data_IF_174540663608
#
_entry.id   IF_174540663608
#
_cell.length_a   1.000
_cell.length_b   1.000
_cell.length_c   1.000
_cell.angle_alpha   90.00
_cell.angle_beta   90.00
_cell.angle_gamma   90.00
#
_symmetry.space_group_name_H-M   'P 1'
#
loop_
_entity.id
_entity.type
_entity.pdbx_description
1 polymer ?
#
# COMPACT_ATOMS: atom_id res chain seq x y z
N UNK A 1 63.59 33.18 7.44
CA UNK A 1 63.99 32.50 6.26
C UNK A 1 62.76 31.43 6.83
N UNK A 2 61.55 31.47 6.16
CA UNK A 2 60.48 30.83 5.87
C UNK A 2 59.84 29.48 6.18
N UNK A 3 59.84 28.82 7.36
CA UNK A 3 58.99 27.47 7.47
C UNK A 3 57.67 27.43 7.08
N UNK A 4 57.43 27.07 5.54
CA UNK A 4 56.09 26.28 5.71
C UNK A 4 54.92 26.27 6.17
N UNK A 5 53.83 27.14 5.79
CA UNK A 5 52.66 26.44 6.61
C UNK A 5 51.62 25.88 5.20
N UNK A 6 51.54 24.40 5.79
CA UNK A 6 51.14 23.38 4.65
C UNK A 6 49.13 23.28 4.91
N UNK A 7 48.25 23.95 3.78
CA UNK A 7 47.15 23.81 4.60
C UNK A 7 46.09 22.66 3.87
N UNK A 8 46.87 21.47 3.36
CA UNK A 8 46.12 20.19 2.71
C UNK A 8 45.08 20.27 3.59
N UNK A 9 44.03 20.54 4.40
CA UNK A 9 43.05 20.53 5.60
C UNK A 9 41.73 20.87 5.19
N UNK A 10 41.52 21.39 3.96
CA UNK A 10 40.27 21.75 3.49
C UNK A 10 39.44 21.34 2.35
N UNK A 11 38.95 20.38 2.76
CA UNK A 11 37.87 19.64 1.56
C UNK A 11 37.56 17.63 2.07
N UNK A 12 37.45 17.77 3.21
CA UNK A 12 36.48 16.43 3.35
C UNK A 12 35.02 16.51 3.26
N UNK A 13 34.36 17.22 2.47
CA UNK A 13 33.27 17.26 2.12
C UNK A 13 33.12 15.88 1.57
N UNK A 14 32.14 14.69 3.10
CA UNK A 14 31.90 13.40 2.38
C UNK A 14 30.50 13.57 0.89
N UNK A 15 31.46 13.50 0.32
CA UNK A 15 31.24 13.22 -1.27
C UNK A 15 30.20 12.37 -1.12
N UNK A 16 28.84 12.76 -0.57
CA UNK A 16 27.37 12.27 -0.35
C UNK A 16 27.39 11.50 -2.51
N UNK A 17 27.62 10.03 -2.50
CA UNK A 17 27.73 9.48 -3.44
C UNK A 17 26.29 9.34 -4.29
N UNK A 18 26.00 10.10 -4.82
CA UNK A 18 24.73 10.32 -5.48
C UNK A 18 24.35 8.92 -6.36
N UNK A 19 23.63 7.96 -5.86
CA UNK A 19 23.35 6.98 -6.19
C UNK A 19 21.71 7.25 -6.99
N UNK A 20 21.75 7.50 -8.51
CA UNK A 20 21.09 8.42 -8.87
C UNK A 20 20.04 6.57 -9.05
N UNK A 21 20.41 5.33 -9.35
CA UNK A 21 19.19 4.66 -8.90
C UNK A 21 18.16 4.52 -7.84
N UNK A 22 18.65 4.94 -7.02
CA UNK A 22 18.62 4.65 -5.39
C UNK A 22 17.57 5.84 -5.36
N UNK A 23 17.60 7.05 -5.96
CA UNK A 23 16.68 8.13 -5.91
C UNK A 23 15.67 7.89 -6.44
N UNK A 24 15.81 7.51 -7.80
CA UNK A 24 15.06 7.11 -8.84
C UNK A 24 13.58 5.94 -8.61
N UNK A 25 14.12 5.07 -7.72
CA UNK A 25 13.54 3.95 -6.85
C UNK A 25 12.55 4.45 -5.83
N UNK A 26 13.39 5.13 -5.01
CA UNK A 26 12.66 5.93 -3.97
C UNK A 26 11.61 6.62 -4.33
N UNK A 27 11.87 7.90 -5.63
CA UNK A 27 10.61 8.55 -6.52
C UNK A 27 9.58 7.63 -6.82
N UNK A 28 9.81 6.49 -7.16
CA UNK A 28 8.47 5.60 -7.63
C UNK A 28 8.13 5.25 -7.03
N UNK A 29 8.67 4.63 -5.34
CA UNK A 29 7.68 4.08 -4.06
C UNK A 29 6.43 5.62 -4.31
N UNK A 30 7.27 6.34 -3.69
CA UNK A 30 6.37 7.98 -3.57
C UNK A 30 5.03 7.74 -4.34
N UNK A 31 5.55 7.84 -5.96
CA UNK A 31 4.49 7.88 -6.93
C UNK A 31 3.24 6.93 -6.94
N UNK A 32 3.85 5.62 -6.18
CA UNK A 32 2.98 4.49 -6.15
C UNK A 32 1.94 4.56 -4.63
N UNK A 33 2.69 5.08 -3.37
CA UNK A 33 2.16 5.46 -2.44
C UNK A 33 1.17 7.03 -2.84
N UNK A 34 1.92 7.46 -3.29
CA UNK A 34 0.73 8.22 -4.02
C UNK A 34 -1.02 8.13 -4.60
N UNK A 35 -0.36 6.99 -5.64
CA UNK A 35 -1.99 6.36 -6.28
C UNK A 35 -2.62 5.88 -5.40
N UNK A 36 -2.16 5.01 -4.24
CA UNK A 36 -2.41 4.33 -3.30
C UNK A 36 -3.73 5.25 -2.57
N UNK A 37 -3.03 6.02 -2.09
CA UNK A 37 -4.09 6.89 -1.01
C UNK A 37 -5.01 7.46 -1.85
N UNK A 38 -4.50 7.93 -3.04
CA UNK A 38 -5.95 8.21 -4.24
C UNK A 38 -7.30 7.07 -4.82
N UNK A 39 -6.70 6.05 -4.66
CA UNK A 39 -7.25 5.19 -5.14
C UNK A 39 -7.84 4.45 -3.83
N UNK A 40 -7.22 4.69 -2.60
CA UNK A 40 -8.04 4.19 -1.35
C UNK A 40 -9.37 5.14 -1.06
N UNK A 41 -9.10 6.57 -1.32
CA UNK A 41 -10.05 7.23 -1.21
C UNK A 41 -11.44 7.32 -2.37
N UNK A 42 -10.50 7.10 -3.36
CA UNK A 42 -11.98 6.63 -4.26
C UNK A 42 -12.74 5.09 -4.15
N UNK A 43 -11.99 4.23 -3.81
CA UNK A 43 -13.03 3.29 -3.08
C UNK A 43 -13.60 3.12 -2.05
N UNK A 44 -13.08 4.44 -1.16
CA UNK A 44 -13.77 4.78 0.20
C UNK A 44 -15.52 5.59 -0.29
N UNK A 45 -15.19 6.67 -1.08
CA UNK A 45 -16.35 7.22 -1.41
C UNK A 45 -17.67 7.11 -2.45
N UNK A 46 -16.88 5.90 -3.36
CA UNK A 46 -17.85 4.81 -3.97
C UNK A 46 -18.28 3.85 -3.34
N UNK A 47 -18.09 3.00 -1.99
CA UNK A 47 -18.55 2.71 -0.96
C UNK A 47 -18.00 0.93 -1.41
N UNK A 48 -16.49 0.87 -1.98
CA UNK A 48 -16.51 -0.28 -2.82
C UNK A 48 -15.96 -1.13 -1.84
N UNK A 49 -15.29 -0.22 -0.41
CA UNK A 49 -14.42 -0.94 0.55
C UNK A 49 -14.99 -2.34 1.18
N UNK A 50 -16.16 -2.62 0.95
CA UNK A 50 -16.12 -4.40 1.79
C UNK A 50 -16.58 -5.26 0.67
N UNK A 51 -16.49 -4.96 -0.20
CA UNK A 51 -16.90 -5.78 -1.80
C UNK A 51 -16.26 -7.17 -1.84
N UNK A 52 -14.89 -6.77 -1.65
CA UNK A 52 -14.25 -8.01 -1.36
C UNK A 52 -13.95 -9.13 0.06
N UNK A 53 -14.77 -9.88 0.36
CA UNK A 53 -15.21 -10.38 1.47
C UNK A 53 -14.21 -11.45 2.26
N UNK A 54 -13.69 -12.12 1.32
CA UNK A 54 -12.82 -12.75 1.34
C UNK A 54 -11.14 -12.64 1.52
N UNK A 55 -10.45 -12.39 2.34
CA UNK A 55 -9.06 -12.40 2.43
C UNK A 55 -8.46 -13.21 2.03
N UNK A 56 -7.60 -12.89 0.82
CA UNK A 56 -7.02 -13.90 -0.42
C UNK A 56 -5.36 -12.94 -0.29
N UNK A 57 -4.11 -13.02 0.67
CA UNK A 57 -3.28 -12.35 0.30
C UNK A 57 -2.22 -13.01 -0.93
N UNK A 58 -2.42 -14.11 -1.23
CA UNK A 58 -1.78 -14.81 -2.67
C UNK A 58 -2.70 -14.97 -3.41
N UNK A 59 -3.91 -15.94 -3.70
CA UNK A 59 -4.84 -16.24 -4.76
C UNK A 59 -5.60 -14.70 -5.05
N UNK A 60 -5.78 -13.87 -4.36
CA UNK A 60 -6.08 -12.96 -4.54
C UNK A 60 -5.69 -11.75 -5.47
N UNK A 61 -4.36 -12.16 -5.94
CA UNK A 61 -3.64 -11.16 -7.15
C UNK A 61 -4.41 -12.01 -8.27
N UNK A 62 -5.20 -12.94 -8.79
CA UNK A 62 -5.71 -12.95 -9.57
C UNK A 62 -7.11 -12.36 -9.93
N UNK A 63 -7.84 -11.51 -10.78
CA UNK A 63 -9.72 -11.64 -10.34
C UNK A 63 -10.27 -12.85 -11.11
N UNK A 64 -11.63 -12.68 -10.89
CA UNK A 64 -12.33 -14.08 -11.38
C UNK A 64 -12.68 -13.77 -13.05
N UNK A 65 -12.34 -14.72 -13.00
CA UNK A 65 -12.03 -15.09 -15.11
C UNK A 65 -13.17 -15.59 -15.81
N UNK A 66 -14.04 -16.56 -14.83
CA UNK A 66 -14.67 -16.80 -15.21
C UNK A 66 -16.47 -16.03 -15.25
N UNK A 67 -16.99 -16.36 -15.76
CA UNK A 67 -19.16 -15.93 -15.44
C UNK A 67 -19.76 -16.89 -13.81
N UNK A 68 -19.34 -17.86 -13.85
CA UNK A 68 -19.18 -18.91 -12.70
C UNK A 68 -18.45 -18.30 -11.14
N UNK A 69 -17.46 -17.98 -11.73
CA UNK A 69 -16.52 -17.36 -10.32
C UNK A 69 -17.18 -15.82 -9.76
N UNK A 70 -17.78 -15.27 -10.94
CA UNK A 70 -18.06 -13.66 -10.92
C UNK A 70 -19.53 -13.85 -9.92
N UNK A 71 -19.94 -15.02 -10.07
CA UNK A 71 -21.52 -15.48 -9.15
C UNK A 71 -21.11 -15.80 -8.02
N UNK A 72 -19.88 -16.55 -7.82
CA UNK A 72 -19.85 -17.01 -6.29
C UNK A 72 -19.57 -15.59 -5.12
N UNK A 73 -18.10 -14.84 -6.02
CA UNK A 73 -17.95 -13.63 -5.40
C UNK A 73 -19.40 -13.03 -5.06
N UNK A 74 -20.28 -12.75 -5.71
CA UNK A 74 -21.12 -11.92 -5.82
C UNK A 74 -22.21 -12.63 -4.56
N UNK A 75 -22.19 -13.90 -4.38
CA UNK A 75 -23.18 -14.55 -3.72
C UNK A 75 -22.78 -14.24 -2.40
N UNK A 76 -21.11 -14.54 -1.74
CA UNK A 76 -20.60 -13.66 -0.84
C UNK A 76 -20.88 -12.33 -0.76
N UNK A 77 -20.74 -11.38 -1.57
CA UNK A 77 -21.16 -10.05 -1.24
C UNK A 77 -22.74 -10.13 -0.87
N UNK A 78 -23.73 -10.81 -1.14
CA UNK A 78 -25.13 -10.85 -0.80
C UNK A 78 -25.30 -11.17 0.49
N UNK A 79 -24.31 -11.65 1.08
CA UNK A 79 -24.48 -12.66 2.31
C UNK A 79 -23.88 -11.29 3.13
N UNK A 80 -23.39 -10.02 2.92
CA UNK A 80 -22.80 -8.94 3.83
C UNK A 80 -24.17 -8.08 4.02
N UNK A 81 -23.85 -7.27 5.42
CA UNK A 81 -24.65 -6.48 5.66
C UNK A 81 -24.50 -5.57 5.02
N UNK A 82 -23.43 -4.88 3.85
CA UNK A 82 -23.42 -3.66 2.51
C UNK A 82 -24.51 -3.99 1.82
N UNK A 83 -24.24 -5.18 1.63
CA UNK A 83 -25.15 -5.59 0.19
C UNK A 83 -27.27 -5.72 1.03
N UNK A 84 -27.07 -6.18 2.12
CA UNK A 84 -28.09 -6.28 2.72
C UNK A 84 -29.19 -4.69 3.05
N UNK A 85 -28.15 -3.44 3.36
CA UNK A 85 -28.80 -1.81 3.85
C UNK A 85 -28.46 -1.39 2.93
N UNK A 86 -27.33 -1.07 2.27
CA UNK A 86 -27.06 0.14 1.44
C UNK A 86 -27.52 -0.74 -0.53
N UNK A 87 -27.25 -1.89 -0.66
CA UNK A 87 -26.82 -1.85 -1.97
C UNK A 87 -28.07 -3.17 -2.26
N UNK A 88 -28.89 -3.29 -1.57
CA UNK A 88 -30.23 -4.44 -1.87
C UNK A 88 -30.80 -4.58 -3.49
N UNK A 89 -30.60 -5.36 -3.95
CA UNK A 89 -30.98 -5.45 -5.31
C UNK A 89 -29.86 -4.93 -6.49
N UNK A 90 -28.74 -4.88 -6.10
CA UNK A 90 -27.79 -4.79 -7.27
C UNK A 90 -27.50 -5.64 -7.78
N UNK A 91 -27.40 -5.54 -9.16
CA UNK A 91 -27.33 -6.36 -9.97
C UNK A 91 -25.55 -6.78 -10.22
N UNK A 92 -25.37 -8.10 -10.78
CA UNK A 92 -23.97 -8.67 -11.15
C UNK A 92 -22.72 -7.54 -11.76
N UNK A 93 -23.43 -6.78 -12.09
CA UNK A 93 -22.71 -6.11 -13.46
C UNK A 93 -22.01 -4.45 -12.41
N UNK A 94 -23.07 -4.33 -12.12
CA UNK A 94 -22.63 -3.11 -10.74
C UNK A 94 -21.95 -3.53 -9.40
N UNK A 95 -21.86 -4.83 -9.13
CA UNK A 95 -21.01 -5.36 -8.28
C UNK A 95 -19.41 -5.47 -8.41
N UNK A 96 -19.42 -5.61 -10.09
CA UNK A 96 -18.02 -6.08 -10.68
C UNK A 96 -17.45 -4.24 -10.61
N UNK A 97 -18.09 -3.90 -10.66
CA UNK A 97 -17.59 -1.97 -10.56
C UNK A 97 -16.98 -1.28 -9.07
N UNK A 98 -17.83 -1.81 -8.22
CA UNK A 98 -16.66 -2.14 -7.00
C UNK A 98 -16.07 -3.60 -6.40
N UNK A 99 -16.19 -3.96 -7.35
CA UNK A 99 -15.16 -5.12 -6.52
C UNK A 99 -13.88 -4.35 -7.55
N UNK A 100 -13.75 -4.26 -8.73
CA UNK A 100 -12.58 -3.09 -9.18
C UNK A 100 -11.47 -2.15 -8.65
N UNK A 101 -12.44 -1.30 -8.05
CA UNK A 101 -11.98 -0.72 -7.69
C UNK A 101 -11.29 -1.15 -6.11
N UNK A 102 -11.91 -2.00 -5.21
CA UNK A 102 -11.80 -2.41 -4.15
C UNK A 102 -10.12 -3.61 -4.36
N UNK A 103 -10.06 -4.29 -5.39
CA UNK A 103 -9.33 -5.20 -6.42
C UNK A 103 -7.93 -4.35 -6.76
N UNK A 104 -8.32 -3.09 -7.61
CA UNK A 104 -7.35 -2.46 -7.86
C UNK A 104 -6.30 -2.06 -6.49
N UNK A 105 -7.25 -1.82 -5.73
CA UNK A 105 -6.41 -0.90 -4.36
C UNK A 105 -5.60 -2.22 -3.69
N UNK A 106 -6.02 -2.69 -3.42
CA UNK A 106 -5.47 -4.15 -2.73
C UNK A 106 -4.52 -4.81 -3.72
N UNK A 107 -4.43 -4.87 -4.98
CA UNK A 107 -3.40 -5.38 -6.13
C UNK A 107 -2.30 -4.35 -5.78
N UNK A 108 -2.56 -2.66 -6.12
CA UNK A 108 -1.60 -2.01 -5.70
C UNK A 108 -0.95 -1.42 -4.58
N UNK A 109 -1.58 -2.17 -3.19
CA UNK A 109 -0.46 -2.36 -1.79
C UNK A 109 0.31 -3.78 -1.89
N UNK A 110 0.25 -4.73 -2.96
CA UNK A 110 0.90 -5.97 -2.77
C UNK A 110 2.14 -5.50 -3.81
N UNK A 111 1.91 -4.69 -5.09
CA UNK A 111 3.35 -4.14 -5.52
C UNK A 111 3.71 -3.15 -4.92
N UNK A 112 3.21 -2.42 -4.11
CA UNK A 112 4.31 -1.19 -3.98
C UNK A 112 5.27 -2.27 -2.71
N UNK A 113 4.48 -3.21 -1.90
CA UNK A 113 5.32 -4.17 -1.12
C UNK A 113 7.00 -5.00 -1.99
N UNK A 114 6.35 -5.37 -3.12
CA UNK A 114 7.19 -5.94 -4.16
C UNK A 114 8.29 -5.11 -4.61
N UNK A 115 7.90 -3.28 -5.23
CA UNK A 115 9.00 -2.87 -5.82
C UNK A 115 9.58 -1.60 -4.69
N UNK A 116 9.04 -1.93 -3.35
CA UNK A 116 10.07 -1.61 -1.97
C UNK A 116 10.89 -2.93 -1.92
N UNK A 117 10.80 -4.26 -1.49
CA UNK A 117 11.41 -4.93 -1.00
C UNK A 117 12.20 -5.14 -2.39
N UNK A 118 12.13 -5.65 -3.02
CA UNK A 118 13.24 -6.46 -4.58
C UNK A 118 14.35 -5.17 -4.60
N UNK A 119 14.24 -3.95 -4.61
CA UNK A 119 15.45 -3.03 -4.91
C UNK A 119 16.07 -2.84 -3.55
N UNK A 120 15.48 -2.65 -2.42
CA UNK A 120 15.97 -2.46 -1.04
C UNK A 120 16.92 -3.74 -0.48
N UNK A 121 16.55 -5.03 -1.19
CA UNK A 121 17.73 -6.13 -0.70
C UNK A 121 18.49 -6.42 -1.99
N UNK A 122 18.55 -5.90 -2.94
CA UNK A 122 19.34 -5.57 -4.04
C UNK A 122 20.44 -4.51 -3.61
N UNK A 123 19.86 -3.44 -3.10
CA UNK A 123 20.92 -2.43 -2.56
C UNK A 123 21.77 -2.33 -1.81
N UNK A 124 21.05 -3.49 -0.64
CA UNK A 124 21.56 -3.77 0.87
C UNK A 124 22.82 -4.70 0.85
N UNK A 125 22.47 -5.54 -0.50
CA UNK A 125 23.65 -6.47 -1.00
C UNK A 125 24.33 -6.31 -1.55
N UNK A 126 24.36 -5.16 -2.47
CA UNK A 126 25.43 -4.45 -3.21
C UNK A 126 26.08 -3.35 -2.06
N UNK A 127 25.67 -2.71 -0.80
CA UNK A 127 26.08 -2.21 0.03
C UNK A 127 25.99 -0.40 -0.26
N UNK A 128 25.35 -0.41 -1.69
CA UNK A 128 24.90 0.83 -2.07
C UNK A 128 24.16 1.35 -0.82
N UNK A 129 23.30 1.40 -0.32
CA UNK A 129 22.57 2.10 0.79
C UNK A 129 23.61 2.67 1.64
N UNK A 130 23.39 3.79 2.24
CA UNK A 130 24.26 4.02 3.54
C UNK A 130 23.78 3.43 4.78
N UNK A 131 24.73 3.04 5.84
CA UNK A 131 24.30 1.67 6.73
C UNK A 131 23.21 3.11 7.69
N UNK A 132 22.80 4.22 7.52
CA UNK A 132 22.32 5.27 8.59
C UNK A 132 20.89 5.24 8.12
N UNK A 133 20.64 4.58 6.31
CA UNK A 133 20.05 4.76 6.29
C UNK A 133 18.75 3.62 5.81
N UNK A 134 19.64 2.32 6.39
CA UNK A 134 19.26 0.87 6.25
C UNK A 134 18.01 0.85 6.94
N UNK A 135 18.05 1.16 8.34
CA UNK A 135 16.86 1.38 9.97
C UNK A 135 15.92 2.00 9.52
N UNK A 136 16.14 3.04 9.06
CA UNK A 136 14.73 4.36 8.26
C UNK A 136 14.21 3.50 7.25
N UNK A 137 14.81 2.57 6.37
CA UNK A 137 13.89 1.96 5.13
C UNK A 137 13.32 0.99 5.86
N UNK A 138 13.89 -0.05 6.63
CA UNK A 138 13.57 -1.17 7.40
C UNK A 138 12.22 -0.53 8.08
N UNK A 139 12.38 0.01 9.10
CA UNK A 139 11.33 0.85 9.39
C UNK A 139 9.58 1.15 9.12
N UNK A 140 10.53 1.83 7.24
CA UNK A 140 9.48 2.06 6.68
C UNK A 140 8.45 1.13 5.90
N UNK A 141 9.40 0.09 5.62
CA UNK A 141 8.76 -1.42 5.40
C UNK A 141 8.23 -1.84 6.34
N UNK A 142 7.75 -2.00 7.85
CA UNK A 142 7.49 -2.71 8.76
C UNK A 142 6.28 -1.82 8.80
N UNK A 143 6.19 -0.35 9.08
CA UNK A 143 5.40 0.28 9.26
C UNK A 143 4.47 0.27 8.15
N UNK A 144 5.21 0.49 6.24
CA UNK A 144 3.79 -0.32 5.70
C UNK A 144 3.11 -1.37 5.37
N UNK A 145 3.88 -2.43 5.81
CA UNK A 145 3.38 -4.01 6.26
C UNK A 145 1.65 -3.45 7.30
N UNK A 146 2.02 -3.50 8.23
CA UNK A 146 1.25 -2.69 9.61
C UNK A 146 0.12 -1.60 8.90
N UNK A 147 0.41 -1.17 8.14
CA UNK A 147 -0.70 -0.04 7.58
C UNK A 147 -1.34 -1.25 6.40
N UNK A 148 -0.92 -2.71 6.01
CA UNK A 148 -1.68 -3.20 5.27
C UNK A 148 -2.73 -4.34 6.07
N UNK A 149 -1.71 -4.66 7.38
CA UNK A 149 -2.88 -5.20 8.13
C UNK A 149 -3.64 -4.58 9.22
N UNK A 150 -3.64 -2.96 9.16
CA UNK A 150 -4.79 -2.05 9.55
C UNK A 150 -6.28 -1.83 8.61
N UNK A 151 -5.50 -2.22 7.08
CA UNK A 151 -6.39 -1.76 6.19
C UNK A 151 -7.51 -3.05 6.56
N UNK A 152 -6.67 -4.15 6.61
CA UNK A 152 -7.49 -5.48 6.59
C UNK A 152 -8.69 -5.20 7.39
N UNK A 153 -8.18 -5.12 8.87
CA UNK A 153 -8.61 -5.23 9.83
C UNK A 153 -9.81 -4.29 9.59
N UNK A 154 -9.75 -3.19 9.03
CA UNK A 154 -10.68 -1.94 8.50
C UNK A 154 -11.86 -2.97 7.66
N UNK A 155 -11.78 -3.93 6.73
CA UNK A 155 -12.15 -4.61 5.77
C UNK A 155 -13.59 -5.51 7.10
N UNK A 156 -12.38 -5.90 7.78
CA UNK A 156 -13.17 -7.28 8.37
C UNK A 156 -14.31 -6.33 9.50
N UNK A 157 -14.31 -6.23 9.80
CA UNK A 157 -15.34 -5.05 11.04
C UNK A 157 -16.25 -4.61 10.66
N UNK A 158 -16.06 -4.74 9.25
CA UNK A 158 -17.60 -3.66 8.17
C UNK A 158 -18.09 -5.00 8.14
N UNK A 159 -17.32 -5.93 8.39
CA UNK A 159 -18.87 -7.60 7.42
C UNK A 159 -19.43 -8.35 8.46
N UNK A 160 -19.31 -8.38 9.80
CA UNK A 160 -19.96 -8.78 11.02
C UNK A 160 -21.33 -7.95 11.29
N UNK A 161 -21.18 -7.03 11.51
CA UNK A 161 -22.15 -6.17 12.35
C UNK A 161 -22.69 -4.78 11.58
N UNK A 162 -22.03 -3.81 11.33
CA UNK A 162 -22.09 -2.65 10.95
C UNK A 162 -20.94 -2.35 9.40
N UNK A 163 -22.22 -2.22 8.15
CA UNK A 163 -21.26 -2.03 7.39
C UNK A 163 -20.42 -0.84 7.61
N UNK A 164 -21.14 0.37 8.12
CA UNK A 164 -20.03 1.05 8.50
C UNK A 164 -18.33 1.11 9.00
N UNK A 165 -17.59 0.87 8.50
CA UNK A 165 -16.38 1.25 8.42
C UNK A 165 -15.98 2.76 9.84
N UNK A 166 -15.96 2.19 10.99
CA UNK A 166 -15.51 3.48 11.90
C UNK A 166 -14.74 4.61 11.95
N UNK A 167 -15.11 5.63 11.57
CA UNK A 167 -14.63 6.97 11.14
C UNK A 167 -12.95 6.78 12.10
N UNK A 168 -12.88 6.41 13.10
CA UNK A 168 -11.88 6.79 14.13
C UNK A 168 -10.87 5.52 13.56
N UNK A 169 -11.10 4.57 12.40
CA UNK A 169 -10.21 3.35 12.17
C UNK A 169 -9.91 4.17 10.89
N UNK A 170 -10.45 4.61 10.02
CA UNK A 170 -10.46 5.57 8.58
C UNK A 170 -9.30 6.43 9.04
N UNK A 171 -9.14 7.04 10.11
CA UNK A 171 -8.14 8.27 10.82
C UNK A 171 -6.89 7.83 10.85
N UNK A 172 -7.13 6.74 11.63
CA UNK A 172 -5.96 6.10 12.06
C UNK A 172 -5.03 5.26 11.03
N UNK A 173 -6.09 4.88 10.25
CA UNK A 173 -5.27 4.30 8.58
C UNK A 173 -4.39 5.02 7.76
N UNK A 174 -5.41 6.31 7.65
CA UNK A 174 -4.95 7.46 6.67
C UNK A 174 -3.78 8.50 7.38
N UNK A 175 -4.08 8.51 9.02
CA UNK A 175 -2.56 8.97 9.42
C UNK A 175 -1.72 8.44 9.52
N UNK A 176 -1.84 6.96 9.47
CA UNK A 176 -0.24 5.82 9.64
C UNK A 176 0.17 6.29 7.77
N UNK A 177 -0.79 6.52 7.30
CA UNK A 177 -0.28 6.61 5.73
C UNK A 177 0.32 7.67 5.27
N UNK A 178 0.23 8.96 6.21
CA UNK A 178 1.04 10.23 6.19
C UNK A 178 1.92 10.05 6.83
N UNK A 179 1.97 8.97 8.08
CA UNK A 179 3.59 8.92 8.72
C UNK A 179 4.71 8.70 8.34
N UNK A 180 3.68 7.62 6.99
CA UNK A 180 4.85 6.71 6.41
C UNK A 180 5.75 7.51 5.38
#
# INVERSE_FOLDING_TARGET
MIEQVSPNAATAATRVRSDRPIAWWLLVCCALVFAMVVLGGVTRVTGSGLSMVHWKPVSGVLPPFSQKAWEREFEHYRETPEYTYVNKGMSLDAFKGIFWFEYAHRLLGRLIGIVFLIPFLYFLMRRRIEVSLVPKLATMFVLGGLQGLLGWYMVKSGLVDNPHVSQYRLAAHLGLAVLI
#
